data_IF_787384858057
#
_entry.id   IF_787384858057
#
_cell.length_a   1.000
_cell.length_b   1.000
_cell.length_c   1.000
_cell.angle_alpha   90.00
_cell.angle_beta   90.00
_cell.angle_gamma   90.00
#
_symmetry.space_group_name_H-M   'P 1'
#
loop_
_entity.id
_entity.type
_entity.pdbx_description
1 polymer ?
#
# COMPACT_ATOMS: atom_id res chain seq x y z
N UNK A 1 7.81 -26.94 49.27
CA UNK A 1 7.41 -27.50 47.99
C UNK A 1 7.48 -26.37 47.00
N UNK A 2 6.06 -25.50 47.55
CA UNK A 2 6.12 -24.07 46.47
C UNK A 2 7.36 -23.18 46.29
N UNK A 3 8.44 -22.57 47.30
CA UNK A 3 9.27 -22.16 47.19
C UNK A 3 10.53 -23.12 46.52
N UNK A 4 10.37 -24.33 46.13
CA UNK A 4 11.68 -24.87 45.50
C UNK A 4 10.89 -24.62 44.02
N UNK A 5 9.63 -24.35 43.79
CA UNK A 5 9.05 -24.46 42.69
C UNK A 5 9.43 -22.90 41.55
N UNK A 6 8.82 -22.16 42.91
CA UNK A 6 9.48 -20.91 42.77
C UNK A 6 10.89 -20.23 42.41
N UNK A 7 11.75 -20.90 43.55
CA UNK A 7 13.39 -20.28 43.61
C UNK A 7 14.24 -21.17 42.58
N UNK A 8 13.74 -23.09 42.66
CA UNK A 8 14.19 -23.58 41.63
C UNK A 8 16.16 -23.75 41.54
N UNK A 9 16.66 -24.52 40.28
CA UNK A 9 18.05 -24.31 40.07
C UNK A 9 18.00 -22.67 39.66
N UNK A 10 18.65 -22.29 39.92
CA UNK A 10 19.31 -20.49 39.09
C UNK A 10 19.30 -20.95 37.97
N UNK A 11 20.07 -21.77 37.57
CA UNK A 11 20.53 -22.15 36.02
C UNK A 11 19.51 -22.90 34.98
N UNK A 12 18.47 -23.19 35.30
CA UNK A 12 17.44 -23.63 34.46
C UNK A 12 16.22 -22.73 34.75
N UNK A 13 15.82 -21.35 34.07
CA UNK A 13 14.56 -21.06 33.52
C UNK A 13 13.57 -21.57 33.16
N UNK A 14 12.90 -22.90 33.45
CA UNK A 14 12.00 -23.55 33.55
C UNK A 14 10.85 -22.83 34.02
N UNK A 15 9.37 -22.66 33.41
CA UNK A 15 8.45 -21.98 33.91
C UNK A 15 7.24 -23.11 33.53
N UNK A 16 6.76 -23.27 34.76
CA UNK A 16 5.51 -24.26 34.58
C UNK A 16 3.98 -23.98 35.32
N UNK A 17 3.37 -24.36 34.65
CA UNK A 17 1.94 -24.25 35.10
C UNK A 17 1.77 -24.01 36.62
N UNK A 18 2.74 -24.72 37.37
CA UNK A 18 2.69 -24.96 39.07
C UNK A 18 3.12 -23.76 39.69
N UNK A 19 4.14 -22.92 38.68
CA UNK A 19 4.82 -21.37 39.55
C UNK A 19 3.72 -20.29 39.17
N UNK A 20 2.47 -20.97 38.21
CA UNK A 20 1.49 -19.89 38.57
C UNK A 20 0.33 -19.94 39.34
N UNK A 21 0.56 -21.45 40.00
CA UNK A 21 -0.25 -21.79 40.99
C UNK A 21 0.14 -21.35 42.67
N UNK A 22 1.47 -21.27 42.77
CA UNK A 22 2.29 -20.84 43.65
C UNK A 22 1.93 -19.20 43.65
N UNK A 23 1.95 -18.45 42.56
CA UNK A 23 1.94 -17.60 42.72
C UNK A 23 0.23 -17.15 43.32
N UNK A 24 -0.57 -17.83 43.28
CA UNK A 24 -2.06 -17.63 43.57
C UNK A 24 -2.35 -17.93 45.07
N UNK A 25 -0.82 -18.92 45.28
CA UNK A 25 -1.41 -18.82 46.67
C UNK A 25 -0.97 -18.28 47.26
N UNK A 26 0.28 -17.22 47.45
CA UNK A 26 1.07 -16.13 47.81
C UNK A 26 0.05 -15.21 47.70
N UNK A 27 -0.45 -15.22 46.88
CA UNK A 27 -1.96 -13.59 47.02
C UNK A 27 -2.68 -14.18 47.72
N UNK A 28 -3.38 -15.28 47.95
CA UNK A 28 -4.51 -16.02 48.79
C UNK A 28 -3.86 -15.60 50.16
N UNK A 29 -2.57 -16.38 50.55
CA UNK A 29 -2.17 -15.62 51.85
C UNK A 29 -1.80 -14.24 52.02
N UNK A 30 -1.31 -13.42 51.39
CA UNK A 30 -1.05 -12.25 51.31
C UNK A 30 -2.59 -11.44 51.85
N UNK A 31 -3.65 -12.07 51.04
CA UNK A 31 -5.24 -11.51 51.25
C UNK A 31 -5.78 -11.72 52.76
N UNK A 32 -5.62 -13.41 53.01
CA UNK A 32 -5.77 -13.85 54.32
C UNK A 32 -5.64 -13.59 55.63
N UNK A 33 -4.19 -12.95 55.47
CA UNK A 33 -3.35 -11.99 56.31
C UNK A 33 -4.27 -10.53 57.19
N UNK A 34 -4.84 -10.24 56.02
CA UNK A 34 -5.89 -8.99 56.27
C UNK A 34 -7.21 -9.67 57.50
N UNK A 35 -7.81 -10.48 57.33
CA UNK A 35 -8.80 -11.49 58.23
C UNK A 35 -7.52 -11.76 59.41
N UNK A 36 -6.47 -11.62 59.32
CA UNK A 36 -5.73 -12.27 61.08
C UNK A 36 -5.68 -10.72 61.73
N UNK A 37 -5.06 -9.30 61.03
CA UNK A 37 -5.21 -7.94 60.95
C UNK A 37 -6.35 -7.83 62.07
N UNK A 38 -7.20 -8.50 61.34
CA UNK A 38 -9.03 -7.59 62.00
C UNK A 38 -9.34 -8.90 63.43
N UNK A 39 -8.69 -9.91 63.17
CA UNK A 39 -8.63 -10.97 64.97
C UNK A 39 -7.73 -10.39 65.94
N UNK A 40 -7.00 -9.25 66.03
CA UNK A 40 -5.91 -8.68 66.55
C UNK A 40 -4.53 -9.24 66.67
N UNK A 41 -4.07 -10.23 65.72
CA UNK A 41 -2.96 -10.90 65.57
C UNK A 41 -2.26 -9.89 64.22
N UNK A 42 -1.78 -8.74 64.78
CA UNK A 42 -1.68 -7.52 63.88
C UNK A 42 -0.07 -7.58 63.38
N UNK A 43 0.77 -7.68 64.68
CA UNK A 43 2.56 -8.03 64.21
C UNK A 43 2.62 -9.10 63.10
N UNK A 44 2.13 -10.49 63.49
CA UNK A 44 2.38 -11.63 62.29
C UNK A 44 1.83 -11.38 61.10
N UNK A 45 0.68 -10.44 60.75
CA UNK A 45 -0.34 -10.33 59.96
C UNK A 45 1.04 -9.46 58.95
N UNK A 46 1.27 -8.46 59.46
CA UNK A 46 2.16 -7.86 58.31
C UNK A 46 3.45 -8.44 58.14
N UNK A 47 4.32 -8.79 58.96
CA UNK A 47 5.27 -10.12 58.94
C UNK A 47 5.27 -11.10 57.88
N UNK A 48 4.24 -11.91 57.52
CA UNK A 48 3.29 -12.50 56.73
C UNK A 48 3.29 -12.13 55.12
N UNK A 49 3.08 -10.59 55.61
CA UNK A 49 2.41 -9.64 54.80
C UNK A 49 3.97 -9.73 53.86
N UNK A 50 5.05 -8.94 54.44
CA UNK A 50 6.12 -8.34 53.98
C UNK A 50 6.86 -9.88 53.16
N UNK A 51 6.69 -11.18 54.03
CA UNK A 51 7.29 -12.26 53.49
C UNK A 51 6.48 -12.58 51.91
N UNK A 52 5.17 -12.77 51.76
CA UNK A 52 4.62 -12.67 50.73
C UNK A 52 5.30 -12.07 49.87
N UNK A 53 5.26 -10.47 50.10
CA UNK A 53 5.61 -9.83 49.14
C UNK A 53 7.00 -9.68 48.09
N UNK A 54 7.95 -10.21 49.22
CA UNK A 54 9.16 -11.04 48.97
C UNK A 54 8.58 -11.84 48.02
N UNK A 55 8.44 -13.08 48.14
CA UNK A 55 8.03 -14.28 47.40
C UNK A 55 7.44 -13.47 46.23
N UNK A 56 6.70 -12.97 45.96
CA UNK A 56 5.77 -12.59 44.56
C UNK A 56 6.64 -11.94 44.18
N UNK A 57 7.88 -10.68 44.41
CA UNK A 57 8.70 -10.07 43.71
C UNK A 57 10.22 -10.87 43.09
N UNK A 58 10.28 -11.87 43.67
CA UNK A 58 11.17 -12.91 43.03
C UNK A 58 10.44 -13.89 42.23
N UNK A 59 9.61 -14.41 42.41
CA UNK A 59 8.45 -14.85 41.84
C UNK A 59 8.24 -14.16 40.16
N UNK A 60 7.63 -12.87 40.01
CA UNK A 60 7.54 -12.10 39.08
C UNK A 60 8.59 -11.86 38.55
N UNK A 61 9.92 -11.63 39.03
CA UNK A 61 10.94 -11.39 37.98
C UNK A 61 11.69 -12.37 37.48
N UNK A 62 11.48 -13.98 37.74
CA UNK A 62 11.72 -15.33 37.19
C UNK A 62 11.20 -15.36 35.87
N UNK A 63 9.71 -14.97 36.36
CA UNK A 63 8.52 -15.02 35.39
C UNK A 63 8.80 -14.13 33.91
N UNK A 64 9.21 -12.89 34.21
CA UNK A 64 9.58 -11.95 33.69
C UNK A 64 10.89 -11.77 32.96
N UNK A 65 11.83 -12.64 33.46
CA UNK A 65 13.14 -13.10 32.55
C UNK A 65 12.84 -14.50 31.48
N UNK A 66 11.95 -15.26 32.02
CA UNK A 66 11.46 -16.60 30.75
C UNK A 66 10.79 -16.01 30.22
N UNK A 67 9.83 -14.79 30.60
CA UNK A 67 8.91 -14.08 29.11
C UNK A 67 9.62 -13.97 27.93
N UNK A 68 10.42 -12.51 28.60
CA UNK A 68 11.50 -11.64 27.62
C UNK A 68 12.18 -12.85 26.79
N UNK A 69 13.10 -13.95 27.36
CA UNK A 69 13.49 -14.69 26.30
C UNK A 69 12.53 -15.78 25.42
N UNK A 70 11.68 -15.84 26.03
CA UNK A 70 10.31 -16.91 24.89
C UNK A 70 9.49 -16.22 24.14
N UNK A 71 9.44 -14.97 24.11
CA UNK A 71 7.84 -14.13 24.04
C UNK A 71 8.09 -13.69 22.18
N UNK A 72 8.97 -14.09 21.71
CA UNK A 72 9.06 -13.72 20.21
C UNK A 72 8.27 -15.35 19.71
N UNK A 73 8.21 -16.44 20.15
CA UNK A 73 7.41 -18.03 19.79
C UNK A 73 6.27 -18.17 20.44
N UNK A 74 5.48 -16.87 20.67
CA UNK A 74 3.74 -16.95 20.98
C UNK A 74 3.31 -17.94 20.16
N UNK A 75 3.62 -17.65 19.15
CA UNK A 75 2.50 -18.99 18.37
C UNK A 75 2.99 -20.51 18.30
N UNK A 76 3.99 -20.78 19.17
CA UNK A 76 4.29 -21.97 20.05
C UNK A 76 3.35 -22.59 20.41
N UNK A 77 2.55 -23.68 19.86
CA UNK A 77 1.55 -23.95 20.94
C UNK A 77 2.04 -24.83 22.37
N UNK A 78 3.35 -25.03 22.47
CA UNK A 78 3.49 -25.11 23.93
C UNK A 78 4.24 -24.11 24.48
N UNK A 79 4.31 -22.97 24.39
CA UNK A 79 4.37 -21.67 25.08
C UNK A 79 3.19 -20.90 25.17
N UNK A 80 2.25 -20.79 24.09
CA UNK A 80 1.20 -19.70 24.00
C UNK A 80 0.50 -19.58 25.40
N UNK A 81 -0.24 -20.76 26.02
CA UNK A 81 -0.91 -20.42 27.51
C UNK A 81 0.45 -19.84 28.32
N UNK A 82 1.67 -20.38 28.60
CA UNK A 82 2.63 -19.78 29.62
C UNK A 82 3.09 -18.35 29.29
N UNK A 83 3.17 -18.43 27.86
CA UNK A 83 3.33 -16.98 27.72
C UNK A 83 1.89 -15.78 28.53
N UNK A 84 1.27 -16.08 28.06
CA UNK A 84 -0.13 -15.69 28.19
C UNK A 84 -0.42 -15.25 29.43
N UNK A 85 -0.06 -16.31 30.40
CA UNK A 85 -0.16 -16.40 31.69
C UNK A 85 0.68 -14.75 32.07
N UNK A 86 1.97 -15.46 32.06
CA UNK A 86 3.15 -14.60 32.43
C UNK A 86 2.67 -13.27 32.08
N UNK A 87 2.34 -12.91 30.73
CA UNK A 87 2.10 -11.42 30.70
C UNK A 87 0.47 -10.85 31.69
N UNK A 88 -0.12 -11.80 31.70
CA UNK A 88 -1.17 -11.47 32.92
C UNK A 88 -1.50 -11.30 33.74
N UNK A 89 0.04 -11.92 34.41
CA UNK A 89 0.93 -11.99 35.92
C UNK A 89 1.17 -10.59 36.37
N UNK A 90 2.15 -10.13 34.45
CA UNK A 90 2.74 -8.79 34.92
C UNK A 90 2.07 -7.67 34.24
N UNK A 91 0.69 -7.53 34.40
CA UNK A 91 -0.24 -6.50 33.68
C UNK A 91 -0.62 -5.49 35.00
N UNK A 92 -0.86 -5.97 36.25
CA UNK A 92 -0.63 -5.14 37.54
C UNK A 92 0.46 -4.48 37.88
N UNK A 93 1.63 -4.60 36.87
CA UNK A 93 2.87 -4.07 36.86
C UNK A 93 3.48 -3.61 35.61
N UNK A 94 2.91 -2.63 35.28
CA UNK A 94 3.10 -1.42 34.08
C UNK A 94 4.31 -1.75 33.90
N UNK A 95 5.70 -1.20 34.48
CA UNK A 95 6.46 -1.63 34.00
C UNK A 95 7.36 -2.73 33.29
N UNK A 96 7.17 -4.03 33.77
CA UNK A 96 7.54 -5.05 33.37
C UNK A 96 7.15 -5.60 32.69
N UNK A 97 5.78 -5.23 32.40
CA UNK A 97 4.60 -5.48 31.04
C UNK A 97 5.40 -4.84 29.88
N UNK A 98 5.19 -3.58 30.28
CA UNK A 98 6.21 -2.37 28.92
C UNK A 98 7.23 -3.21 28.32
N UNK A 99 8.36 -3.40 29.95
CA UNK A 99 9.49 -4.34 29.14
C UNK A 99 9.39 -4.97 28.24
N UNK A 100 8.34 -6.46 28.25
CA UNK A 100 8.25 -7.58 27.74
C UNK A 100 7.88 -7.24 26.56
N UNK A 101 6.81 -6.09 26.18
CA UNK A 101 6.43 -5.70 24.99
C UNK A 101 7.14 -5.11 24.01
N UNK A 102 8.43 -4.26 24.50
CA UNK A 102 9.00 -3.36 23.75
C UNK A 102 10.39 -4.99 23.71
N UNK A 103 10.66 -6.04 24.10
CA UNK A 103 11.40 -6.74 23.47
C UNK A 103 10.67 -7.96 22.67
N UNK A 104 9.50 -7.96 22.81
CA UNK A 104 8.96 -8.57 21.65
C UNK A 104 8.88 -8.08 20.30
N UNK A 105 8.27 -6.58 20.67
CA UNK A 105 8.61 -5.44 19.56
C UNK A 105 9.72 -5.68 18.70
N UNK A 106 11.03 -5.66 19.22
CA UNK A 106 12.47 -5.77 18.80
C UNK A 106 12.68 -7.08 18.31
N UNK A 107 12.30 -8.10 18.48
CA UNK A 107 12.34 -9.50 18.49
C UNK A 107 11.48 -10.09 17.14
N UNK A 108 10.46 -9.69 17.27
CA UNK A 108 9.16 -9.55 15.72
C UNK A 108 9.63 -9.20 14.77
N UNK A 109 10.09 -7.60 14.93
CA UNK A 109 10.93 -7.04 13.78
C UNK A 109 11.87 -7.35 13.16
N UNK A 110 13.01 -7.80 14.25
CA UNK A 110 14.18 -8.63 13.33
C UNK A 110 13.58 -9.97 12.86
N UNK A 111 12.93 -10.60 13.16
CA UNK A 111 12.12 -11.86 12.59
C UNK A 111 11.33 -11.55 11.27
N UNK A 112 10.36 -10.58 11.20
CA UNK A 112 9.92 -10.12 10.39
C UNK A 112 10.62 -9.50 8.93
N UNK A 113 11.90 -8.93 9.27
CA UNK A 113 12.47 -8.48 8.09
C UNK A 113 13.19 -9.78 7.32
N UNK A 114 13.61 -10.47 8.63
CA UNK A 114 14.03 -11.55 8.00
C UNK A 114 13.61 -12.47 7.14
N UNK A 115 12.47 -13.23 7.68
CA UNK A 115 11.16 -13.80 6.62
C UNK A 115 10.95 -13.05 5.44
N UNK A 116 11.10 -11.49 5.12
CA UNK A 116 10.67 -10.89 4.02
C UNK A 116 12.09 -11.02 3.42
N UNK A 117 13.29 -11.07 3.46
CA UNK A 117 14.54 -11.09 2.66
C UNK A 117 14.48 -12.74 2.23
N UNK A 118 14.27 -13.28 3.32
CA UNK A 118 14.13 -15.57 2.89
C UNK A 118 13.32 -15.44 1.99
N UNK A 119 11.91 -14.42 1.71
CA UNK A 119 10.69 -14.69 0.57
C UNK A 119 11.28 -14.02 -0.50
N UNK A 120 12.29 -12.65 -0.93
CA UNK A 120 12.69 -12.52 -1.50
C UNK A 120 13.95 -13.15 -2.15
N UNK A 121 14.68 -14.02 -1.49
CA UNK A 121 15.76 -14.22 -2.02
C UNK A 121 15.85 -16.00 -1.94
N UNK A 122 15.29 -16.60 -0.94
CA UNK A 122 15.58 -18.27 -1.37
C UNK A 122 14.06 -18.60 -1.08
N UNK A 123 12.65 -17.86 -1.12
CA UNK A 123 11.39 -19.00 -1.22
C UNK A 123 10.87 -19.20 0.09
N UNK A 124 10.24 -19.88 0.29
CA UNK A 124 9.37 -20.95 1.02
C UNK A 124 9.86 -22.16 1.23
N UNK A 125 9.78 -23.24 1.97
CA UNK A 125 10.49 -24.36 2.58
C UNK A 125 10.63 -25.49 1.24
N UNK A 126 11.88 -25.80 1.31
CA UNK A 126 12.11 -26.36 -0.06
C UNK A 126 11.88 -26.00 -1.35
N UNK A 127 12.31 -24.34 -1.36
CA UNK A 127 12.36 -23.78 -2.45
C UNK A 127 10.55 -23.70 -3.01
N UNK A 128 9.32 -23.62 -2.43
CA UNK A 128 8.19 -23.45 -2.90
C UNK A 128 7.41 -22.53 -1.70
N UNK A 129 6.92 -21.25 -2.33
CA UNK A 129 7.18 -20.66 -3.83
C UNK A 129 8.86 -20.07 -3.90
N UNK A 130 8.74 -20.41 -5.15
CA UNK A 130 9.95 -19.73 -5.49
C UNK A 130 10.77 -18.08 -4.58
N UNK A 131 12.03 -18.18 -5.03
CA UNK A 131 12.46 -17.00 -4.38
C UNK A 131 11.50 -15.45 -5.13
N UNK A 132 10.86 -14.41 -4.57
CA UNK A 132 10.19 -13.14 -5.45
C UNK A 132 11.17 -13.02 -6.12
N UNK A 133 12.36 -12.65 -6.10
CA UNK A 133 13.31 -12.03 -6.84
C UNK A 133 13.30 -12.81 -7.99
N UNK A 134 12.89 -14.11 -8.43
CA UNK A 134 13.42 -14.99 -9.71
C UNK A 134 12.22 -14.51 -10.29
N UNK A 135 10.93 -12.99 -10.37
CA UNK A 135 9.99 -12.90 -10.87
C UNK A 135 10.11 -11.69 -11.48
N UNK A 136 11.31 -10.98 -10.93
CA UNK A 136 11.73 -9.21 -10.93
C UNK A 136 11.73 -8.89 -12.48
N UNK A 137 11.51 -9.61 -13.69
CA UNK A 137 11.73 -9.08 -14.88
C UNK A 137 9.92 -8.69 -15.19
N UNK A 138 9.25 -8.86 -14.34
CA UNK A 138 8.10 -8.96 -14.57
C UNK A 138 7.16 -8.30 -13.52
N UNK A 139 7.53 -6.95 -13.19
CA UNK A 139 7.24 -5.98 -12.36
C UNK A 139 5.83 -5.87 -11.92
N UNK A 140 4.69 -6.13 -12.64
CA UNK A 140 3.47 -6.41 -12.28
C UNK A 140 3.83 -7.49 -11.00
N UNK A 141 4.13 -8.73 -11.87
CA UNK A 141 3.53 -10.24 -10.34
C UNK A 141 5.02 -9.91 -9.80
N UNK A 142 6.05 -9.18 -9.92
CA UNK A 142 7.00 -8.97 -8.23
C UNK A 142 6.21 -8.02 -7.54
N UNK A 143 5.84 -6.87 -7.74
CA UNK A 143 5.84 -5.94 -7.10
C UNK A 143 4.19 -6.51 -5.80
N UNK A 144 3.32 -7.16 -7.08
CA UNK A 144 2.26 -8.32 -6.52
C UNK A 144 2.87 -9.22 -4.76
N UNK A 145 3.73 -9.84 -5.45
CA UNK A 145 3.89 -10.76 -4.55
C UNK A 145 4.53 -10.20 -3.20
N UNK A 146 5.28 -9.06 -3.27
CA UNK A 146 6.08 -8.87 -2.03
C UNK A 146 4.50 -7.81 -1.47
N UNK A 147 3.69 -7.54 -1.99
CA UNK A 147 2.02 -6.97 -1.47
C UNK A 147 1.61 -8.11 -0.90
N UNK A 148 1.13 -9.27 -1.34
CA UNK A 148 0.71 -10.28 -1.14
C UNK A 148 1.16 -10.68 0.08
N UNK A 149 2.84 -11.15 0.24
CA UNK A 149 3.30 -11.57 1.27
C UNK A 149 3.30 -10.03 2.44
N UNK A 150 3.63 -9.38 2.30
CA UNK A 150 3.61 -8.45 3.24
C UNK A 150 1.81 -8.14 3.90
N UNK A 151 1.03 -8.23 3.15
CA UNK A 151 -0.24 -8.08 3.93
C UNK A 151 -0.48 -9.05 4.87
N UNK A 152 0.01 -10.26 4.16
CA UNK A 152 -0.17 -11.75 5.09
C UNK A 152 0.55 -11.61 6.51
N UNK A 153 2.00 -11.23 6.08
CA UNK A 153 2.77 -11.71 7.48
C UNK A 153 2.30 -9.99 8.56
N UNK A 154 1.77 -9.34 8.16
CA UNK A 154 1.30 -8.11 8.79
C UNK A 154 0.23 -8.80 9.86
N UNK A 155 -0.66 -9.31 9.11
CA UNK A 155 -1.94 -10.48 9.65
C UNK A 155 -1.85 -10.95 10.60
N UNK A 156 -0.27 -12.23 10.45
CA UNK A 156 0.10 -13.13 11.29
C UNK A 156 0.77 -12.36 13.29
N UNK A 157 1.27 -11.13 12.49
CA UNK A 157 1.39 -9.97 13.49
C UNK A 157 0.90 -9.64 14.68
N UNK A 158 -0.42 -9.05 13.86
CA UNK A 158 -1.74 -8.76 14.54
C UNK A 158 -2.33 -10.13 15.73
N UNK A 159 -2.54 -11.67 15.07
CA UNK A 159 -2.59 -12.52 15.87
C UNK A 159 -1.93 -12.75 16.87
N UNK A 160 -0.19 -12.40 16.64
CA UNK A 160 0.40 -13.12 17.30
C UNK A 160 0.64 -11.73 18.85
N UNK A 161 0.40 -11.09 18.54
CA UNK A 161 -0.02 -9.85 19.47
C UNK A 161 -1.22 -10.24 20.02
N UNK A 162 -2.06 -10.55 19.72
CA UNK A 162 -3.48 -11.20 20.24
C UNK A 162 -3.51 -12.32 20.59
N UNK A 163 -2.37 -13.21 20.63
CA UNK A 163 -2.21 -14.58 21.38
C UNK A 163 -1.55 -13.57 22.98
N UNK A 164 -0.10 -13.17 22.41
CA UNK A 164 0.73 -12.54 23.42
C UNK A 164 -0.58 -12.20 24.98
N UNK A 165 -1.44 -11.59 24.51
CA UNK A 165 -2.35 -10.27 25.22
C UNK A 165 -3.53 -11.07 25.57
N UNK A 166 -3.59 -12.86 25.09
CA UNK A 166 -5.33 -13.27 25.04
C UNK A 166 -5.68 -13.31 26.47
N UNK A 167 -5.02 -12.87 27.45
CA UNK A 167 -5.60 -13.34 29.08
C UNK A 167 -5.38 -12.06 28.96
N UNK A 168 -5.19 -11.30 29.44
CA UNK A 168 -4.92 -9.90 29.85
C UNK A 168 -6.35 -8.99 29.42
N UNK A 169 -6.80 -7.99 30.46
CA UNK A 169 -7.39 -7.65 30.89
C UNK A 169 -7.55 -5.88 30.31
N UNK A 170 -8.58 -5.61 29.33
CA UNK A 170 -8.47 -4.11 29.21
C UNK A 170 -7.31 -3.62 28.31
N UNK A 171 -6.90 -4.62 27.40
CA UNK A 171 -6.51 -4.54 26.74
C UNK A 171 -6.36 -3.37 25.51
N UNK A 172 -6.20 -1.78 25.33
CA UNK A 172 -7.23 -1.04 24.55
C UNK A 172 -6.45 -1.96 22.91
N UNK A 173 -7.42 -1.73 21.67
CA UNK A 173 -7.10 -1.63 20.47
C UNK A 173 -6.08 -1.33 20.07
N UNK A 174 -6.09 0.46 20.86
CA UNK A 174 -4.79 1.28 20.23
C UNK A 174 -3.07 0.61 20.79
N UNK A 175 -3.30 0.05 21.45
CA UNK A 175 -2.24 -1.02 22.30
C UNK A 175 -1.38 -1.49 21.31
N UNK A 176 -2.53 -2.44 20.81
CA UNK A 176 -2.46 -3.70 19.56
C UNK A 176 -1.58 -2.70 18.49
N UNK A 177 -2.07 -1.52 17.66
CA UNK A 177 -1.75 -0.62 16.96
C UNK A 177 -0.45 -0.21 17.09
N UNK A 178 0.02 0.60 18.38
CA UNK A 178 1.31 0.55 18.48
C UNK A 178 2.43 0.13 18.90
N UNK A 179 1.97 -1.00 18.98
CA UNK A 179 3.03 -2.44 18.84
C UNK A 179 3.66 -3.10 17.19
N UNK A 180 2.30 -2.82 16.53
CA UNK A 180 2.36 -3.28 15.18
C UNK A 180 3.10 -1.97 14.36
N UNK A 181 2.91 -1.18 14.60
CA UNK A 181 3.95 0.17 14.42
C UNK A 181 5.32 -0.28 14.37
N UNK A 182 5.41 -0.18 15.79
CA UNK A 182 6.81 -0.76 16.26
C UNK A 182 7.47 -1.73 14.91
N UNK A 183 6.91 -2.80 15.27
CA UNK A 183 7.02 -4.33 14.02
C UNK A 183 7.26 -3.81 13.01
N UNK A 184 6.35 -3.37 12.44
CA UNK A 184 5.95 -3.34 11.19
C UNK A 184 7.32 -1.98 10.64
N UNK A 185 7.80 -1.08 11.38
CA UNK A 185 9.23 -0.06 10.99
C UNK A 185 9.73 -0.40 10.01
N UNK A 186 10.28 -2.08 10.80
CA UNK A 186 11.39 -2.78 9.94
C UNK A 186 11.79 -2.91 8.55
N UNK A 187 10.13 -2.82 8.02
CA UNK A 187 10.03 -3.32 6.77
C UNK A 187 10.05 -2.20 5.42
N UNK A 188 10.04 -0.81 6.40
CA UNK A 188 9.56 -0.03 5.85
C UNK A 188 10.97 -0.03 4.59
N UNK A 189 12.20 -0.32 4.86
CA UNK A 189 13.26 0.38 4.59
C UNK A 189 13.57 -0.38 3.25
N UNK A 190 14.00 -2.09 3.56
CA UNK A 190 13.69 -3.50 2.89
C UNK A 190 12.82 -3.17 1.72
N UNK A 191 11.69 -2.59 1.96
CA UNK A 191 10.57 -2.76 0.60
C UNK A 191 10.86 -1.12 -0.04
N UNK A 192 11.21 -0.18 0.52
CA UNK A 192 11.35 0.48 -0.50
C UNK A 192 12.56 1.00 -1.62
N UNK A 193 13.98 -0.07 -1.09
CA UNK A 193 14.58 -0.34 -2.13
C UNK A 193 14.32 -1.13 -2.73
N UNK A 194 13.75 -1.70 -2.83
CA UNK A 194 13.24 -2.80 -3.78
C UNK A 194 12.49 -2.30 -5.00
N UNK A 195 10.97 -1.68 -4.53
CA UNK A 195 10.46 -0.85 -5.11
C UNK A 195 10.99 0.31 -6.25
N UNK A 196 11.99 0.79 -5.57
CA UNK A 196 12.71 2.48 -6.15
C UNK A 196 13.63 1.27 -7.41
N UNK A 197 14.15 0.34 -7.05
CA UNK A 197 15.07 -0.11 -8.19
C UNK A 197 13.93 -0.74 -9.04
N UNK A 198 13.20 -0.90 -8.82
CA UNK A 198 11.85 -1.87 -9.93
C UNK A 198 11.55 -0.29 -10.79
N UNK A 199 11.54 0.82 -10.02
CA UNK A 199 10.61 1.92 -10.99
C UNK A 199 12.31 2.68 -11.93
N UNK A 200 13.14 1.96 -11.39
CA UNK A 200 14.44 2.51 -12.21
C UNK A 200 14.48 2.36 -13.00
N UNK A 201 14.18 0.65 -13.70
CA UNK A 201 14.05 -0.06 -14.68
C UNK A 201 13.32 0.48 -15.89
N UNK A 202 13.59 0.82 -17.29
CA UNK A 202 13.10 0.91 -18.66
C UNK A 202 11.48 0.06 -18.66
N UNK A 203 10.45 0.55 -18.45
CA UNK A 203 9.00 0.21 -18.34
C UNK A 203 8.19 0.98 -18.76
N UNK A 204 6.98 0.59 -19.47
CA UNK A 204 5.99 0.97 -20.25
C UNK A 204 4.67 1.54 -19.35
N UNK A 205 4.56 2.52 -19.51
CA UNK A 205 3.69 3.85 -18.89
C UNK A 205 2.12 2.82 -18.97
N UNK A 206 1.93 1.96 -19.31
CA UNK A 206 0.91 0.55 -18.84
C UNK A 206 0.60 0.39 -17.65
N UNK A 207 2.69 -0.51 -17.75
CA UNK A 207 2.74 -1.45 -16.68
C UNK A 207 2.65 -0.44 -15.49
N UNK A 208 3.30 0.66 -15.20
CA UNK A 208 3.29 1.43 -14.25
C UNK A 208 2.32 1.84 -13.66
N UNK A 209 1.00 2.40 -14.93
CA UNK A 209 -0.05 2.74 -14.49
C UNK A 209 -0.69 1.53 -13.64
N UNK A 210 -0.47 0.60 -13.78
CA UNK A 210 -1.25 -0.91 -13.43
C UNK A 210 -0.34 -1.12 -11.73
N UNK A 211 0.99 -0.74 -11.48
CA UNK A 211 1.28 -0.50 -10.32
C UNK A 211 0.98 0.48 -9.42
N UNK A 212 0.83 1.62 -9.65
CA UNK A 212 0.15 2.84 -8.97
C UNK A 212 -0.97 2.39 -8.12
N UNK A 213 -2.10 1.89 -9.03
CA UNK A 213 -3.79 1.17 -8.99
C UNK A 213 -3.56 -0.06 -7.88
N UNK A 214 -2.11 -0.78 -7.81
CA UNK A 214 -1.65 -1.78 -6.94
C UNK A 214 -1.44 -1.51 -5.89
N UNK A 215 -0.55 -0.48 -5.79
CA UNK A 215 -0.03 0.23 -4.46
C UNK A 215 -0.50 0.99 -3.67
N UNK A 216 -1.98 1.40 -4.52
CA UNK A 216 -3.29 1.91 -3.85
C UNK A 216 -4.18 1.30 -3.40
N UNK A 217 -4.15 0.23 -3.87
CA UNK A 217 -5.18 -1.00 -2.87
C UNK A 217 -4.50 -1.76 -1.77
N UNK A 218 -3.56 -2.38 -2.07
CA UNK A 218 -2.65 -2.90 -0.80
C UNK A 218 -2.58 -1.86 0.15
N UNK A 219 -2.10 -0.44 -0.08
CA UNK A 219 -1.91 0.36 0.87
C UNK A 219 -3.45 0.83 1.67
N UNK A 220 -4.38 0.64 0.93
CA UNK A 220 -5.88 0.49 1.39
C UNK A 220 -5.84 -0.57 2.75
N UNK A 221 -5.34 -2.14 1.71
CA UNK A 221 -5.62 -2.73 2.27
C UNK A 221 -4.82 -3.29 3.53
N UNK A 222 -3.66 -2.99 4.10
CA UNK A 222 -2.82 -2.76 5.05
C UNK A 222 -2.77 -2.14 5.82
N UNK A 223 -3.27 -0.59 5.99
CA UNK A 223 -3.91 0.43 6.52
C UNK A 223 -5.28 0.24 7.42
N UNK A 224 -5.70 -1.14 6.89
CA UNK A 224 -7.16 -1.65 7.43
C UNK A 224 -6.45 -2.18 9.10
N UNK A 225 -5.00 -2.63 8.86
CA UNK A 225 -4.85 -3.86 10.06
C UNK A 225 -3.87 -3.12 10.62
N UNK A 226 -2.82 -2.09 10.29
CA UNK A 226 -1.81 -0.73 10.97
C UNK A 226 -1.87 -0.10 10.44
N UNK A 227 -3.23 1.40 10.99
CA UNK A 227 -2.85 2.57 10.64
C UNK A 227 -2.00 3.13 11.37
N UNK A 228 -1.60 4.57 11.08
CA UNK A 228 -0.51 5.54 11.49
C UNK A 228 0.91 4.54 11.56
N UNK A 229 1.46 5.84 11.45
CA UNK A 229 3.12 5.46 11.49
C UNK A 229 3.86 5.25 10.43
N UNK A 230 5.38 4.47 10.19
CA UNK A 230 6.62 5.19 9.29
C UNK A 230 5.97 3.94 7.95
N UNK A 231 5.24 2.90 8.13
CA UNK A 231 4.78 2.04 7.08
C UNK A 231 3.75 2.77 6.23
N UNK A 232 2.35 3.58 6.99
CA UNK A 232 1.42 4.54 5.86
C UNK A 232 2.22 5.38 5.03
N UNK A 233 3.01 6.13 5.73
CA UNK A 233 4.01 7.32 4.98
C UNK A 233 4.91 6.21 3.86
N UNK A 234 5.87 5.56 4.38
CA UNK A 234 6.65 5.10 3.62
C UNK A 234 5.94 3.99 2.15
N UNK A 235 4.50 3.77 2.38
CA UNK A 235 3.37 3.45 1.21
C UNK A 235 2.81 4.29 0.10
N UNK A 236 2.58 5.27 0.94
CA UNK A 236 2.24 6.28 0.27
C UNK A 236 3.43 7.39 -0.74
N UNK A 237 4.41 7.23 -0.22
CA UNK A 237 5.83 7.99 -0.52
C UNK A 237 6.01 6.88 -1.91
N UNK A 238 5.80 5.36 -1.73
CA UNK A 238 5.88 5.27 -2.75
C UNK A 238 4.97 5.06 -4.05
N UNK A 239 3.57 5.19 -3.50
CA UNK A 239 2.63 5.11 -4.38
C UNK A 239 2.90 6.91 -5.13
N UNK A 240 3.21 8.01 -4.72
CA UNK A 240 3.46 9.01 -5.17
C UNK A 240 4.64 9.03 -6.02
N UNK A 241 6.18 8.28 -5.75
CA UNK A 241 6.80 8.22 -6.61
C UNK A 241 6.64 7.35 -8.08
N UNK A 242 5.63 6.51 -8.02
CA UNK A 242 5.28 5.92 -8.99
C UNK A 242 4.43 6.86 -9.90
N UNK A 243 3.53 7.25 -9.31
CA UNK A 243 2.49 7.85 -10.03
C UNK A 243 3.25 8.84 -10.39
N UNK A 244 4.64 9.89 -9.90
CA UNK A 244 5.67 10.71 -10.69
C UNK A 244 6.36 10.27 -11.72
N UNK A 245 7.04 8.80 -11.71
CA UNK A 245 7.50 7.82 -12.75
C UNK A 245 6.39 7.90 -13.96
N UNK A 246 5.23 7.08 -13.41
CA UNK A 246 4.37 6.95 -14.70
C UNK A 246 4.09 8.31 -15.42
N UNK A 247 3.60 9.22 -14.81
CA UNK A 247 3.47 10.50 -15.52
C UNK A 247 4.78 11.08 -16.65
N UNK A 248 6.17 10.93 -16.06
CA UNK A 248 7.28 11.23 -17.08
C UNK A 248 7.35 10.31 -18.15
N UNK A 249 7.29 9.21 -17.72
CA UNK A 249 7.20 7.78 -18.66
C UNK A 249 6.33 8.03 -19.82
N UNK A 250 5.13 8.10 -19.47
CA UNK A 250 3.97 8.69 -20.51
C UNK A 250 4.50 9.54 -21.37
N UNK A 251 4.75 10.84 -21.11
CA UNK A 251 4.69 12.24 -21.48
C UNK A 251 6.16 11.92 -22.59
N UNK A 252 6.90 10.89 -21.88
CA UNK A 252 8.05 10.90 -22.60
C UNK A 252 7.93 9.92 -24.15
N UNK A 253 6.97 8.68 -23.66
CA UNK A 253 6.10 7.43 -24.47
C UNK A 253 5.47 9.06 -25.78
N UNK A 254 4.56 9.62 -25.38
CA UNK A 254 3.58 10.05 -26.16
C UNK A 254 4.23 10.91 -27.17
N UNK A 255 5.91 12.15 -26.63
CA UNK A 255 6.71 13.04 -27.29
C UNK A 255 7.49 11.92 -28.29
N UNK A 256 7.66 10.66 -28.18
CA UNK A 256 8.86 10.11 -28.68
C UNK A 256 7.97 9.72 -30.06
N UNK A 257 6.89 9.01 -29.58
CA UNK A 257 5.76 8.57 -30.72
C UNK A 257 5.19 10.13 -31.57
N UNK A 258 5.04 11.09 -31.30
CA UNK A 258 4.89 12.42 -32.32
C UNK A 258 6.17 12.99 -32.73
N UNK A 259 7.28 12.90 -32.39
CA UNK A 259 8.71 13.29 -33.10
C UNK A 259 9.12 12.76 -34.49
N UNK A 260 8.43 11.41 -35.07
CA UNK A 260 8.00 11.28 -36.70
C UNK A 260 6.86 11.99 -37.01
N UNK A 261 6.54 13.12 -37.66
CA UNK A 261 5.69 13.67 -38.35
C UNK A 261 6.02 13.12 -39.64
N UNK A 262 4.60 11.95 -39.44
CA UNK A 262 4.24 11.48 -40.57
C UNK A 262 3.52 12.67 -41.78
N UNK A 263 4.11 12.54 -43.09
CA UNK A 263 2.62 13.11 -43.78
C UNK A 263 1.28 13.20 -43.58
N UNK A 264 0.53 13.85 -43.50
CA UNK A 264 -0.93 12.92 -44.03
C UNK A 264 -1.23 12.56 -44.70
N UNK A 265 -2.12 11.21 -45.03
CA UNK A 265 -2.43 9.97 -45.66
C UNK A 265 -3.15 11.12 -47.53
N UNK A 266 -3.12 10.62 -48.66
CA UNK A 266 -3.57 11.16 -49.18
C UNK A 266 -5.48 11.27 -49.36
N UNK A 267 -5.83 10.62 -48.05
CA UNK A 267 -7.45 10.05 -47.95
C UNK A 267 -7.82 11.31 -46.76
N UNK A 268 -6.90 12.03 -46.17
CA UNK A 268 -6.69 12.95 -45.21
C UNK A 268 -7.56 11.85 -44.13
N UNK A 269 -6.93 11.02 -43.91
CA UNK A 269 -7.54 9.67 -42.44
C UNK A 269 -6.26 10.16 -41.56
N UNK A 270 -6.71 9.96 -40.14
CA UNK A 270 -5.90 10.42 -38.84
C UNK A 270 -5.29 9.12 -39.82
N UNK A 271 -3.41 9.89 -38.96
CA UNK A 271 -2.18 9.34 -39.21
C UNK A 271 -2.31 8.12 -37.90
N UNK A 272 -1.42 6.72 -38.12
CA UNK A 272 -1.20 5.84 -37.99
C UNK A 272 -0.51 6.02 -36.05
N UNK A 273 -0.35 6.96 -35.96
CA UNK A 273 0.51 7.83 -34.74
C UNK A 273 -0.63 7.99 -33.44
N UNK A 274 -2.21 8.40 -34.57
CA UNK A 274 -3.24 8.89 -33.66
C UNK A 274 -3.44 7.95 -33.49
N UNK A 275 -3.69 6.36 -34.03
CA UNK A 275 -4.26 5.59 -33.75
C UNK A 275 -3.65 4.91 -32.42
N UNK A 276 -2.16 4.94 -32.82
CA UNK A 276 -1.44 4.60 -31.76
C UNK A 276 -1.53 4.86 -30.38
N UNK A 277 -1.64 5.78 -30.58
CA UNK A 277 -1.51 7.05 -28.98
C UNK A 277 -3.13 7.15 -28.44
N UNK A 278 -4.05 7.10 -29.31
CA UNK A 278 -5.71 6.57 -28.78
C UNK A 278 -5.67 5.22 -28.50
N UNK A 279 -5.07 4.31 -28.82
CA UNK A 279 -4.95 3.19 -28.07
C UNK A 279 -4.38 2.76 -26.99
N UNK A 280 -3.20 3.35 -27.07
CA UNK A 280 -2.47 3.67 -25.98
C UNK A 280 -3.32 4.29 -24.66
N UNK A 281 -4.07 5.38 -24.55
CA UNK A 281 -5.22 5.75 -24.15
C UNK A 281 -6.26 5.09 -23.25
N UNK A 282 -6.82 4.29 -24.29
CA UNK A 282 -7.55 3.35 -24.21
C UNK A 282 -7.09 2.39 -22.89
N UNK A 283 -6.46 1.83 -23.15
CA UNK A 283 -5.53 0.85 -22.16
C UNK A 283 -5.37 1.60 -20.97
N UNK A 284 -4.87 2.92 -20.91
CA UNK A 284 -4.70 3.62 -19.64
C UNK A 284 -6.17 3.58 -18.74
N UNK A 285 -7.12 3.85 -19.73
CA UNK A 285 -8.18 4.31 -19.03
C UNK A 285 -8.81 3.54 -18.53
N UNK A 286 -9.13 2.30 -19.13
CA UNK A 286 -9.82 1.06 -18.81
C UNK A 286 -8.85 0.02 -17.84
N UNK A 287 -8.11 0.65 -17.56
CA UNK A 287 -7.50 -0.01 -15.93
C UNK A 287 -7.78 0.87 -15.08
N UNK A 288 -7.58 2.39 -15.67
CA UNK A 288 -7.89 3.28 -14.38
C UNK A 288 -9.84 3.24 -14.00
N UNK A 289 -10.89 2.79 -15.15
CA UNK A 289 -12.07 2.67 -14.71
C UNK A 289 -12.61 1.58 -13.32
N UNK A 290 -11.56 0.60 -13.22
CA UNK A 290 -11.06 -0.09 -12.17
C UNK A 290 -11.17 0.05 -10.71
N UNK A 291 -10.05 1.30 -10.89
CA UNK A 291 -9.53 2.13 -9.72
C UNK A 291 -10.56 3.06 -8.82
N UNK A 292 -10.03 2.56 -7.41
CA UNK A 292 -11.16 4.15 -6.87
C UNK A 292 -9.98 5.53 -6.80
N UNK A 293 -11.05 6.54 -7.16
CA UNK A 293 -10.10 7.96 -7.33
C UNK A 293 -10.08 7.73 -9.22
N UNK A 294 -11.06 6.85 -9.81
CA UNK A 294 -11.27 6.86 -11.28
C UNK A 294 -11.67 8.26 -12.23
N UNK A 295 -12.19 9.34 -11.67
CA UNK A 295 -12.63 10.42 -12.36
C UNK A 295 -11.95 11.53 -11.99
N UNK A 296 -10.45 11.50 -11.27
CA UNK A 296 -9.48 12.20 -11.15
C UNK A 296 -7.92 11.59 -12.12
N UNK A 297 -8.02 10.29 -11.80
CA UNK A 297 -6.79 9.47 -12.81
C UNK A 297 -7.47 9.76 -14.00
N UNK A 298 -8.81 10.01 -14.14
CA UNK A 298 -9.25 9.97 -15.77
C UNK A 298 -9.01 11.63 -16.03
N UNK A 299 -9.57 12.31 -15.65
CA UNK A 299 -8.85 13.64 -16.04
C UNK A 299 -7.61 14.20 -15.63
N UNK A 300 -6.68 13.32 -14.90
CA UNK A 300 -5.37 13.66 -14.99
C UNK A 300 -4.67 13.02 -16.15
N UNK A 301 -4.97 11.79 -16.93
CA UNK A 301 -4.40 11.15 -17.97
C UNK A 301 -4.41 11.41 -19.45
N UNK A 302 -5.64 12.15 -19.38
CA UNK A 302 -6.36 12.12 -21.03
C UNK A 302 -5.37 13.57 -21.57
N UNK A 303 -5.25 14.80 -20.84
CA UNK A 303 -4.43 15.63 -21.07
C UNK A 303 -2.87 15.24 -21.39
N UNK A 304 -2.28 14.60 -20.84
CA UNK A 304 -1.12 14.31 -21.06
C UNK A 304 -0.96 13.37 -22.10
N UNK A 305 -2.52 12.84 -23.02
CA UNK A 305 -2.18 12.29 -24.58
C UNK A 305 -2.97 13.08 -25.72
N UNK A 306 -3.94 13.96 -25.06
CA UNK A 306 -4.77 14.39 -26.18
C UNK A 306 -4.10 15.72 -26.39
N UNK A 307 -3.02 16.76 -25.64
CA UNK A 307 -2.66 17.95 -25.63
C UNK A 307 -1.43 17.96 -27.12
N UNK A 308 -0.85 16.76 -26.14
CA UNK A 308 0.28 16.86 -27.57
C UNK A 308 -0.28 15.95 -28.75
N UNK A 309 -1.15 15.69 -28.86
CA UNK A 309 -1.82 14.83 -30.11
C UNK A 309 -2.45 16.12 -30.79
N UNK A 310 -3.58 16.66 -29.95
CA UNK A 310 -4.19 18.07 -31.07
C UNK A 310 -3.18 19.16 -31.67
N UNK A 311 -1.95 19.41 -30.84
CA UNK A 311 -0.90 20.21 -31.24
C UNK A 311 -0.33 19.37 -32.70
N UNK A 312 -0.19 18.07 -32.36
CA UNK A 312 0.43 18.05 -33.59
C UNK A 312 -0.29 17.48 -34.93
N UNK A 313 -1.35 17.07 -34.66
CA UNK A 313 -2.76 17.35 -35.66
C UNK A 313 -2.93 18.41 -36.49
N UNK A 314 -2.78 19.55 -35.51
CA UNK A 314 -3.10 21.07 -36.01
C UNK A 314 -1.55 21.32 -36.52
N UNK A 315 -0.12 21.20 -36.64
CA UNK A 315 0.90 21.14 -37.00
C UNK A 315 1.27 20.41 -38.27
N UNK A 316 0.64 19.39 -38.31
CA UNK A 316 0.57 18.51 -39.84
C UNK A 316 -0.58 18.88 -40.44
N UNK A 317 -2.00 19.47 -40.15
CA UNK A 317 -3.24 20.17 -40.93
C UNK A 317 -2.72 21.19 -41.36
N UNK A 318 -1.35 21.99 -40.79
CA UNK A 318 -1.14 23.88 -41.71
C UNK A 318 -0.23 23.74 -42.41
N UNK A 319 0.25 22.35 -42.52
CA UNK A 319 1.09 22.16 -44.12
C UNK A 319 0.00 21.91 -45.60
N UNK A 320 -0.88 21.21 -44.66
CA UNK A 320 -2.16 21.11 -46.05
C UNK A 320 -3.09 22.44 -46.35
N UNK A 321 -3.41 22.40 -47.84
CA UNK A 321 -4.66 23.43 -48.48
C UNK A 321 -5.51 23.66 -47.06
N UNK A 322 -6.33 24.91 -47.37
CA UNK A 322 -7.19 25.39 -46.26
C UNK A 322 -8.33 23.88 -46.23
N UNK A 323 -8.89 23.62 -47.06
CA UNK A 323 -10.17 22.46 -47.39
C UNK A 323 -10.10 21.36 -46.65
N UNK A 324 -8.35 20.88 -47.07
CA UNK A 324 -8.31 19.56 -46.58
C UNK A 324 -7.79 19.62 -45.17
N UNK A 325 -7.52 20.88 -44.93
CA UNK A 325 -6.77 20.97 -43.22
C UNK A 325 -8.00 20.80 -42.53
N UNK A 326 -9.39 21.52 -42.64
CA UNK A 326 -10.57 21.36 -42.17
C UNK A 326 -10.61 19.96 -42.16
N UNK A 327 -10.84 19.31 -43.28
CA UNK A 327 -11.02 17.86 -43.59
C UNK A 327 -10.62 16.86 -42.41
N UNK A 328 -8.93 16.99 -42.70
CA UNK A 328 -7.99 16.44 -41.60
C UNK A 328 -8.55 16.30 -40.29
N UNK A 329 -8.44 17.17 -39.58
CA UNK A 329 -9.02 18.30 -38.85
C UNK A 329 -10.37 17.29 -38.12
N UNK A 330 -11.09 17.44 -38.77
CA UNK A 330 -11.97 16.62 -38.15
C UNK A 330 -12.63 15.55 -37.98
N UNK A 331 -11.71 14.81 -39.01
CA UNK A 331 -11.54 13.28 -38.98
C UNK A 331 -10.80 13.48 -37.74
N UNK A 332 -9.27 13.54 -37.29
CA UNK A 332 -8.93 13.25 -36.22
C UNK A 332 -9.67 13.77 -34.93
N UNK A 333 -10.45 15.00 -34.75
CA UNK A 333 -11.23 14.99 -33.73
C UNK A 333 -12.11 14.06 -33.62
N UNK A 334 -13.07 13.62 -34.38
CA UNK A 334 -13.78 12.31 -34.64
C UNK A 334 -13.46 11.25 -33.77
N UNK A 335 -11.92 10.77 -34.06
CA UNK A 335 -11.67 9.49 -33.21
C UNK A 335 -11.08 9.94 -32.28
N UNK A 336 -10.76 10.97 -32.31
CA UNK A 336 -10.23 10.73 -30.72
C UNK A 336 -12.04 11.22 -29.66
N UNK A 337 -12.77 11.66 -29.88
CA UNK A 337 -14.08 12.00 -29.79
C UNK A 337 -15.26 10.21 -29.48
N UNK A 338 -14.53 9.76 -30.57
CA UNK A 338 -15.35 8.14 -30.34
C UNK A 338 -14.50 7.95 -29.78
N UNK A 339 -12.87 7.46 -29.07
CA UNK A 339 -12.34 6.71 -28.28
C UNK A 339 -12.72 7.37 -26.74
N UNK A 340 -12.66 8.85 -26.68
CA UNK A 340 -13.11 9.59 -25.00
C UNK A 340 -14.53 9.18 -24.85
N UNK A 341 -15.46 8.84 -25.68
CA UNK A 341 -17.14 8.46 -25.63
C UNK A 341 -17.48 6.84 -24.83
N UNK A 342 -16.35 6.33 -24.79
CA UNK A 342 -16.38 5.25 -23.82
C UNK A 342 -15.95 5.37 -22.77
N UNK A 343 -15.93 6.23 -22.08
CA UNK A 343 -15.46 6.64 -20.96
C UNK A 343 -16.48 7.67 -20.10
N UNK A 344 -16.69 7.41 -18.77
CA UNK A 344 -17.32 8.77 -18.23
C UNK A 344 -16.08 9.24 -17.40
N UNK A 345 -17.13 10.68 -17.55
CA UNK A 345 -16.28 12.24 -16.83
C UNK A 345 -15.03 12.52 -17.62
N UNK A 346 -15.69 12.48 -19.47
CA UNK A 346 -14.88 13.34 -20.39
C UNK A 346 -15.53 14.63 -21.44
N UNK A 347 -16.72 14.69 -20.35
CA UNK A 347 -18.01 15.89 -20.55
C UNK A 347 -17.23 17.45 -20.81
N UNK A 348 -16.30 18.07 -20.28
CA UNK A 348 -15.44 18.80 -20.49
C UNK A 348 -14.38 18.97 -21.37
N UNK A 349 -13.97 17.70 -21.87
CA UNK A 349 -13.41 17.56 -23.22
C UNK A 349 -14.04 17.29 -24.24
N UNK A 350 -15.20 16.89 -24.76
CA UNK A 350 -15.83 16.72 -25.33
C UNK A 350 -16.75 18.17 -25.65
N UNK A 351 -17.06 19.26 -24.23
CA UNK A 351 -17.32 20.27 -24.92
C UNK A 351 -16.71 20.88 -25.65
N UNK A 352 -15.21 20.78 -24.93
CA UNK A 352 -14.18 21.47 -26.11
C UNK A 352 -13.57 21.21 -27.31
N UNK A 353 -13.69 19.77 -27.46
CA UNK A 353 -13.01 18.79 -28.78
C UNK A 353 -14.45 19.56 -30.00
N UNK A 354 -15.58 19.93 -29.46
CA UNK A 354 -17.18 19.74 -30.24
C UNK A 354 -17.17 21.39 -30.76
N UNK A 355 -16.31 22.45 -30.06
CA UNK A 355 -16.42 23.77 -30.28
C UNK A 355 -15.16 23.76 -31.23
N UNK A 356 -14.08 23.19 -31.49
CA UNK A 356 -13.15 23.21 -32.19
C UNK A 356 -13.95 22.48 -33.87
N UNK A 357 -14.51 21.17 -33.50
CA UNK A 357 -15.03 20.85 -34.62
C UNK A 357 -16.19 21.78 -35.42
N UNK A 358 -17.00 22.59 -34.49
CA UNK A 358 -17.82 23.58 -35.15
C UNK A 358 -17.14 24.59 -35.85
N UNK A 359 -16.20 25.09 -35.56
CA UNK A 359 -15.50 26.37 -36.38
C UNK A 359 -14.25 25.56 -37.12
N UNK A 360 -14.35 24.30 -37.36
CA UNK A 360 -13.95 23.44 -38.45
C UNK A 360 -14.75 23.53 -39.55
N UNK A 361 -15.77 22.93 -38.98
CA UNK A 361 -17.25 23.16 -40.23
C UNK A 361 -17.59 24.47 -40.78
N UNK A 362 -17.77 25.48 -39.69
CA UNK A 362 -17.27 26.63 -39.99
C UNK A 362 -16.88 27.26 -41.59
N UNK A 363 -15.57 27.05 -41.06
CA UNK A 363 -14.19 27.14 -42.01
C UNK A 363 -14.72 26.22 -43.51
N UNK A 364 -14.75 25.34 -43.34
CA UNK A 364 -15.52 24.33 -44.77
C UNK A 364 -16.38 24.89 -45.17
N UNK A 365 -17.70 25.07 -44.62
CA UNK A 365 -18.61 25.24 -44.92
C UNK A 365 -18.65 26.80 -45.71
N UNK A 366 -17.91 28.20 -45.68
CA UNK A 366 -17.29 29.45 -45.46
C UNK A 366 -16.58 29.26 -47.26
N UNK A 367 -15.60 28.13 -47.15
CA UNK A 367 -14.40 28.12 -48.33
C UNK A 367 -15.41 27.49 -49.16
N UNK A 368 -15.99 26.41 -49.08
CA UNK A 368 -16.94 25.61 -49.93
C UNK A 368 -17.91 26.99 -51.06
N UNK A 369 -18.54 27.70 -50.05
CA UNK A 369 -19.46 28.42 -50.28
C UNK A 369 -19.20 29.70 -51.13
N UNK A 370 -17.79 30.30 -50.92
CA UNK A 370 -17.27 30.91 -51.45
C UNK A 370 -16.26 30.93 -53.09
N UNK A 371 -16.15 29.36 -52.78
CA UNK A 371 -15.45 28.78 -53.95
C UNK A 371 -16.79 28.57 -54.89
N UNK A 372 -17.91 27.88 -54.78
CA UNK A 372 -19.39 27.97 -55.50
C UNK A 372 -19.44 29.28 -56.00
N UNK A 373 -19.42 30.64 -55.11
CA UNK A 373 -19.63 31.50 -55.94
C UNK A 373 -19.05 32.12 -56.79
N UNK A 374 -17.41 31.66 -56.69
CA UNK A 374 -16.57 32.11 -57.50
C UNK A 374 -16.81 30.88 -58.87
N UNK A 375 -17.18 30.01 -58.98
CA UNK A 375 -17.33 29.26 -60.00
C UNK A 375 -18.13 29.24 -60.85
N UNK A 376 -19.33 29.32 -59.94
CA UNK A 376 -20.50 30.27 -61.24
C UNK A 376 -20.88 31.34 -61.47
N UNK A 377 -19.84 32.20 -61.38
CA UNK A 377 -19.70 34.09 -61.41
C UNK A 377 -20.66 34.53 -61.01
N UNK A 378 -21.46 34.18 -59.75
CA UNK A 378 -22.98 34.86 -59.01
C UNK A 378 -21.94 35.92 -58.22
N UNK A 379 -20.79 35.93 -58.15
CA UNK A 379 -20.04 37.05 -57.18
C UNK A 379 -20.60 38.19 -57.33
N UNK A 380 -21.30 38.60 -58.77
CA UNK A 380 -21.96 39.88 -59.07
C UNK A 380 -23.37 40.32 -58.30
N UNK A 381 -23.72 39.51 -57.66
CA UNK A 381 -25.22 38.78 -57.39
C UNK A 381 -25.43 39.58 -55.96
N UNK A 382 -24.10 39.25 -55.76
CA UNK A 382 -23.54 39.26 -53.78
C UNK A 382 -23.35 40.56 -53.52
N UNK A 383 -23.47 41.18 -54.38
CA UNK A 383 -23.14 43.06 -53.95
C UNK A 383 -24.24 43.69 -54.37
N UNK A 384 -25.49 43.42 -54.72
CA UNK A 384 -26.55 44.37 -54.60
C UNK A 384 -27.82 43.89 -53.06
#
# INVERSE_FOLDING_TARGET
>A
DDLLILYGNKKSLSLTHATFSALDKIQEIHNNSRILMRSGLQTMALDTMEQMILHQEEALEKVYRWTQSHCRYVDNPELTELIANSMLRMQDRLPLFRYVIDEYCICRRSILVSEFINALTKGGPSGKPAPIEMKAHDIQIYVTDMFVWLNKAISVEQENLLLLTKLCKNIGNSFIQDALIRICDGICHPLKIRIEKVLNVPTPATVLHSVVNLLRYYKKCICKIVSKGSLEKTLLDLQNLCEQVFFTTLQQEVNNALIKVETPLRDLSPTPVVNNLLALLRDLLSTANMSEGRENDMKKITPYVIEPLLRSVNEQASRLPALDMSIYMLNCIYDIQICLSLFEYMDDFFERLQAQADAQIDNLTSEQASSLVAHLNIGPIYTI
#
